data_IF_205498895241
#
_entry.id   IF_205498895241
#
_cell.length_a   1.000
_cell.length_b   1.000
_cell.length_c   1.000
_cell.angle_alpha   90.00
_cell.angle_beta   90.00
_cell.angle_gamma   90.00
#
_symmetry.space_group_name_H-M   'P 1'
#
loop_
_entity.id
_entity.type
_entity.pdbx_description
1 polymer ?
#
# COMPACT_ATOMS: atom_id res chain seq x y z
N UNK A 1 -26.82 22.50 73.27
CA UNK A 1 -26.55 21.76 72.48
C UNK A 1 -26.24 20.35 72.44
N UNK A 2 -27.20 19.67 72.33
CA UNK A 2 -27.58 18.09 73.36
C UNK A 2 -26.44 17.31 72.23
N UNK A 3 -26.49 16.15 72.99
CA UNK A 3 -25.52 14.95 71.97
C UNK A 3 -26.32 14.07 71.02
N UNK A 4 -27.31 14.51 70.97
CA UNK A 4 -27.91 14.06 69.68
C UNK A 4 -28.31 15.06 68.56
N UNK A 5 -28.11 16.34 69.01
CA UNK A 5 -28.03 17.50 67.85
C UNK A 5 -27.16 17.17 67.04
N UNK A 6 -25.73 17.10 67.96
CA UNK A 6 -24.17 16.86 67.61
C UNK A 6 -24.35 15.28 66.64
N UNK A 7 -25.15 14.30 66.86
CA UNK A 7 -24.73 12.77 66.23
C UNK A 7 -25.74 13.38 65.10
N UNK A 8 -26.75 14.17 64.80
CA UNK A 8 -27.57 14.07 63.80
C UNK A 8 -26.96 15.52 62.78
N UNK A 9 -26.39 16.38 63.18
CA UNK A 9 -25.67 17.45 62.36
C UNK A 9 -24.16 16.52 61.80
N UNK A 10 -23.35 15.62 62.56
CA UNK A 10 -22.54 15.10 61.81
C UNK A 10 -22.55 14.14 61.03
N UNK A 11 -23.90 12.97 61.28
CA UNK A 11 -24.52 12.08 60.47
C UNK A 11 -24.97 12.89 58.83
N UNK A 12 -25.76 13.85 59.38
CA UNK A 12 -25.74 14.85 57.68
C UNK A 12 -24.68 15.28 57.17
N UNK A 13 -23.68 15.99 57.60
CA UNK A 13 -22.45 16.50 57.29
C UNK A 13 -21.52 14.92 56.06
N UNK A 14 -21.44 13.92 56.94
CA UNK A 14 -21.50 12.68 56.59
C UNK A 14 -21.65 11.81 55.49
N UNK A 15 -23.02 12.06 55.52
CA UNK A 15 -23.79 11.89 54.13
C UNK A 15 -24.05 12.69 52.98
N UNK A 16 -23.31 13.80 53.64
CA UNK A 16 -23.77 14.79 52.23
C UNK A 16 -22.30 15.06 51.14
N UNK A 17 -21.34 14.57 52.28
CA UNK A 17 -19.92 14.56 51.43
C UNK A 17 -19.79 13.20 50.83
N UNK A 18 -20.06 12.24 51.26
CA UNK A 18 -19.84 10.72 51.03
C UNK A 18 -20.86 10.81 49.43
N UNK A 19 -22.05 11.27 49.52
CA UNK A 19 -23.10 10.97 48.55
C UNK A 19 -22.87 12.30 47.20
N UNK A 20 -22.24 13.23 47.78
CA UNK A 20 -21.82 14.07 46.40
C UNK A 20 -20.90 13.62 45.86
N UNK A 21 -19.71 13.43 46.74
CA UNK A 21 -18.36 12.83 46.28
C UNK A 21 -18.65 11.35 45.54
N UNK A 22 -19.41 10.70 45.53
CA UNK A 22 -20.03 9.49 44.83
C UNK A 22 -20.59 9.84 43.51
N UNK A 23 -21.76 10.89 43.72
CA UNK A 23 -22.17 11.76 42.45
C UNK A 23 -21.10 12.04 41.49
N UNK A 24 -20.11 12.66 42.29
CA UNK A 24 -18.87 13.49 41.43
C UNK A 24 -18.19 12.10 40.75
N UNK A 25 -17.92 11.28 41.62
CA UNK A 25 -17.22 10.37 41.23
C UNK A 25 -18.11 9.07 39.53
N UNK A 26 -18.84 8.79 39.77
CA UNK A 26 -20.25 8.46 39.17
C UNK A 26 -19.96 9.80 37.50
N UNK A 27 -20.03 10.28 37.77
CA UNK A 27 -19.93 11.86 36.80
C UNK A 27 -18.79 11.56 35.76
N UNK A 28 -17.51 11.43 36.57
CA UNK A 28 -16.43 11.47 35.89
C UNK A 28 -16.10 10.66 35.73
N UNK A 29 -16.38 9.11 35.70
CA UNK A 29 -16.14 7.74 35.46
C UNK A 29 -16.95 7.92 34.23
N UNK A 30 -18.07 8.32 34.22
CA UNK A 30 -19.42 8.02 32.61
C UNK A 30 -18.41 9.15 31.93
N UNK A 31 -18.27 10.95 31.96
CA UNK A 31 -17.46 10.93 31.48
C UNK A 31 -15.99 10.77 30.22
N UNK A 32 -15.44 10.29 31.21
CA UNK A 32 -14.00 9.42 31.13
C UNK A 32 -14.49 8.01 29.78
N UNK A 33 -15.49 7.25 30.50
CA UNK A 33 -15.73 6.08 29.46
C UNK A 33 -15.90 6.89 28.01
N UNK A 34 -17.00 7.68 28.17
CA UNK A 34 -17.47 8.55 26.76
C UNK A 34 -16.29 9.07 26.13
N UNK A 35 -15.36 9.54 26.66
CA UNK A 35 -14.75 10.32 25.93
C UNK A 35 -13.56 9.15 25.52
N UNK A 36 -13.13 7.73 26.39
CA UNK A 36 -12.76 6.94 25.85
C UNK A 36 -12.96 6.09 24.59
N UNK A 37 -14.28 5.94 24.70
CA UNK A 37 -15.25 5.19 23.55
C UNK A 37 -15.61 6.08 21.95
N UNK A 38 -15.50 7.15 22.44
CA UNK A 38 -14.94 7.86 20.82
C UNK A 38 -14.24 8.64 20.61
N UNK A 39 -13.12 8.19 21.54
CA UNK A 39 -11.59 8.09 20.91
C UNK A 39 -11.15 6.80 20.30
N UNK A 40 -11.60 5.37 20.99
CA UNK A 40 -11.40 4.26 20.63
C UNK A 40 -12.15 3.92 18.87
N UNK A 41 -13.54 4.55 19.02
CA UNK A 41 -14.37 4.68 18.12
C UNK A 41 -13.47 5.20 16.95
N UNK A 42 -13.08 6.69 16.97
CA UNK A 42 -11.82 7.84 16.07
C UNK A 42 -10.84 6.51 15.45
N UNK A 43 -10.44 5.72 16.45
CA UNK A 43 -8.94 5.18 16.08
C UNK A 43 -9.35 4.20 15.05
N UNK A 44 -10.41 3.09 15.34
CA UNK A 44 -11.19 2.16 14.76
C UNK A 44 -11.40 2.79 13.09
N UNK A 45 -11.96 3.57 12.81
CA UNK A 45 -12.54 4.65 11.82
C UNK A 45 -10.95 4.95 11.27
N UNK A 46 -10.43 5.57 11.56
CA UNK A 46 -9.01 5.88 10.99
C UNK A 46 -7.96 4.44 10.28
N UNK A 47 -8.08 3.80 11.11
CA UNK A 47 -7.27 2.34 11.25
C UNK A 47 -7.86 1.70 10.15
N UNK A 48 -9.13 1.54 10.32
CA UNK A 48 -9.68 1.07 9.34
C UNK A 48 -9.50 1.50 7.74
N UNK A 49 -9.68 2.63 7.75
CA UNK A 49 -9.38 3.30 6.67
C UNK A 49 -8.14 3.72 6.31
N UNK A 50 -7.13 3.37 6.62
CA UNK A 50 -5.76 3.23 6.64
C UNK A 50 -5.33 1.93 5.73
N UNK A 51 -6.26 1.00 6.49
CA UNK A 51 -5.75 -0.50 5.66
C UNK A 51 -6.27 -0.58 4.79
N UNK A 52 -7.46 0.17 4.30
CA UNK A 52 -8.42 -0.08 3.34
C UNK A 52 -7.37 0.57 2.39
N UNK A 53 -7.13 1.82 2.00
CA UNK A 53 -6.24 2.77 1.44
C UNK A 53 -4.65 2.28 1.25
N UNK A 54 -4.13 1.52 2.05
CA UNK A 54 -3.33 0.25 1.74
C UNK A 54 -3.53 -0.66 0.89
N UNK A 55 -4.37 -1.55 1.18
CA UNK A 55 -4.44 -2.88 0.58
C UNK A 55 -5.04 -2.36 -0.62
N UNK A 56 -5.88 -1.19 -1.01
CA UNK A 56 -6.35 -0.46 -2.38
C UNK A 56 -4.88 -0.05 -3.60
N UNK A 57 -3.93 0.34 -2.77
CA UNK A 57 -2.62 0.42 -3.32
C UNK A 57 -1.67 -0.40 -3.82
N UNK A 58 -1.75 -1.29 -2.97
CA UNK A 58 -0.99 -2.68 -3.06
C UNK A 58 -2.07 -3.03 -4.25
N UNK A 59 -2.92 -3.62 -4.28
CA UNK A 59 -3.87 -4.01 -5.48
C UNK A 59 -3.71 -3.30 -6.69
N UNK A 60 -3.74 -2.25 -6.88
CA UNK A 60 -3.36 -1.07 -7.83
C UNK A 60 -2.00 -1.34 -8.66
N UNK A 61 -0.97 -1.22 -7.68
CA UNK A 61 0.75 -1.70 -7.88
C UNK A 61 0.61 -3.14 -8.56
N UNK A 62 -0.16 -4.32 -7.80
CA UNK A 62 -0.06 -5.44 -8.11
C UNK A 62 -0.67 -4.99 -10.20
N UNK A 63 -2.02 -4.93 -10.02
CA UNK A 63 -2.42 -4.98 -10.98
C UNK A 63 -1.66 -4.17 -11.98
N UNK A 64 -0.74 -2.86 -11.85
CA UNK A 64 -0.07 -2.38 -12.97
C UNK A 64 1.42 -3.14 -13.41
N UNK A 65 1.87 -3.91 -12.47
CA UNK A 65 3.00 -4.45 -12.79
C UNK A 65 2.53 -5.98 -13.49
N UNK A 66 1.82 -6.07 -13.28
CA UNK A 66 0.76 -7.50 -14.62
C UNK A 66 0.67 -7.29 -15.96
N UNK A 67 -0.27 -5.81 -15.96
CA UNK A 67 -0.19 -4.92 -16.85
C UNK A 67 0.83 -4.30 -18.01
N UNK A 68 2.12 -4.87 -17.54
CA UNK A 68 3.51 -4.13 -18.11
C UNK A 68 4.24 -5.50 -18.37
N UNK A 69 3.73 -6.25 -17.04
CA UNK A 69 4.37 -7.98 -18.27
C UNK A 69 3.69 -8.06 -19.19
N UNK A 70 2.57 -8.17 -19.04
CA UNK A 70 1.60 -8.70 -20.49
C UNK A 70 1.74 -7.97 -21.66
N UNK A 71 2.14 -6.55 -21.46
CA UNK A 71 2.79 -5.77 -22.59
C UNK A 71 4.01 -6.11 -23.11
N UNK A 72 4.95 -6.62 -22.49
CA UNK A 72 5.83 -6.87 -22.48
C UNK A 72 6.20 -8.55 -23.40
N UNK A 73 5.20 -9.34 -22.81
CA UNK A 73 4.71 -10.67 -23.63
C UNK A 73 4.70 -10.45 -24.66
N UNK A 74 3.33 -9.52 -25.15
CA UNK A 74 3.08 -8.99 -26.58
C UNK A 74 3.81 -8.69 -27.07
N UNK A 75 4.45 -8.51 -26.94
CA UNK A 75 5.23 -7.03 -27.58
C UNK A 75 6.27 -8.43 -28.24
N UNK A 76 6.71 -9.44 -27.52
CA UNK A 76 8.06 -10.57 -27.89
C UNK A 76 7.43 -11.38 -28.65
N UNK A 77 6.24 -11.94 -27.82
CA UNK A 77 5.85 -12.93 -28.45
C UNK A 77 4.48 -13.29 -29.55
N UNK A 78 3.72 -11.96 -29.67
CA UNK A 78 3.43 -11.70 -31.13
C UNK A 78 4.01 -12.41 -32.37
N UNK A 79 2.53 -13.49 -32.78
CA UNK A 79 3.14 -14.02 -34.16
C UNK A 79 3.48 -13.37 -35.00
N UNK A 80 4.74 -12.63 -35.11
CA UNK A 80 5.25 -11.38 -35.89
C UNK A 80 6.52 -12.60 -36.98
N UNK A 81 6.02 -12.28 -38.44
CA UNK A 81 6.97 -13.11 -39.10
C UNK A 81 8.53 -12.65 -38.70
N UNK A 82 9.49 -13.89 -38.97
CA UNK A 82 10.95 -13.01 -38.04
C UNK A 82 11.56 -11.65 -39.22
N UNK A 83 12.18 -11.42 -38.62
CA UNK A 83 12.79 -9.86 -39.36
C UNK A 83 11.90 -8.91 -39.41
N UNK A 84 10.46 -8.87 -38.98
CA UNK A 84 9.70 -7.66 -38.75
C UNK A 84 9.43 -7.21 -37.29
N UNK A 85 9.24 -6.02 -37.36
CA UNK A 85 9.63 -5.07 -36.25
C UNK A 85 7.81 -4.84 -35.57
N UNK A 86 7.79 -4.86 -34.21
CA UNK A 86 6.33 -5.13 -33.73
C UNK A 86 6.11 -3.13 -34.21
N UNK A 87 4.64 -3.41 -34.64
CA UNK A 87 4.47 -1.86 -34.63
C UNK A 87 4.91 -0.64 -33.49
N UNK A 88 4.84 -0.11 -33.74
CA UNK A 88 5.92 1.38 -32.70
C UNK A 88 4.19 1.81 -32.28
N UNK A 89 3.31 1.14 -32.20
CA UNK A 89 2.22 1.54 -31.42
C UNK A 89 2.09 0.43 -29.82
N UNK A 90 2.17 -0.93 -30.76
CA UNK A 90 3.14 -1.57 -29.47
C UNK A 90 4.03 -1.53 -28.59
N UNK A 91 4.87 -0.51 -29.04
CA UNK A 91 6.05 -0.32 -28.11
C UNK A 91 6.03 0.89 -27.56
N UNK A 92 4.84 1.87 -27.76
CA UNK A 92 4.19 2.92 -27.09
C UNK A 92 3.51 2.71 -25.79
N UNK A 93 2.81 1.80 -26.20
CA UNK A 93 1.87 1.34 -24.99
C UNK A 93 2.76 0.84 -24.47
N UNK A 94 3.83 -0.34 -24.31
CA UNK A 94 4.58 -0.21 -23.33
C UNK A 94 5.32 0.41 -22.25
N UNK A 95 5.91 1.41 -23.16
CA UNK A 95 6.67 2.63 -22.67
C UNK A 95 5.36 3.39 -22.23
N UNK A 96 4.33 3.57 -22.28
CA UNK A 96 3.21 4.41 -21.22
C UNK A 96 2.90 3.46 -20.10
N UNK A 97 3.00 2.10 -20.19
CA UNK A 97 2.32 1.56 -18.73
C UNK A 97 4.27 1.41 -17.87
N UNK A 98 4.90 1.44 -18.23
CA UNK A 98 6.31 1.47 -17.51
C UNK A 98 6.04 3.20 -16.63
N UNK A 99 6.24 4.11 -17.25
CA UNK A 99 5.74 5.53 -17.07
C UNK A 99 4.82 5.68 -15.81
N UNK A 100 3.93 4.89 -16.05
CA UNK A 100 2.31 4.92 -15.48
C UNK A 100 3.08 4.31 -14.39
N UNK A 101 3.26 2.98 -14.16
CA UNK A 101 3.90 1.98 -12.79
C UNK A 101 4.95 3.36 -12.17
N UNK A 102 5.86 3.77 -12.46
CA UNK A 102 6.52 4.78 -12.47
C UNK A 102 6.05 5.75 -11.14
N UNK A 103 5.27 6.58 -12.02
CA UNK A 103 4.54 7.18 -11.09
C UNK A 103 3.70 6.74 -10.06
N UNK A 104 3.05 5.60 -10.39
CA UNK A 104 2.22 5.24 -9.24
C UNK A 104 3.16 4.72 -8.02
N UNK A 105 4.37 3.90 -8.43
CA UNK A 105 4.92 3.37 -7.36
C UNK A 105 5.44 4.81 -6.50
N UNK A 106 5.78 6.13 -7.06
CA UNK A 106 6.11 6.81 -6.40
C UNK A 106 5.25 7.89 -5.49
N UNK A 107 3.95 7.46 -6.02
CA UNK A 107 2.71 8.60 -5.06
C UNK A 107 2.35 7.38 -3.66
N UNK A 108 2.74 6.06 -4.34
CA UNK A 108 2.36 4.84 -3.17
C UNK A 108 3.07 5.01 -2.24
N UNK A 109 4.51 5.46 -2.22
CA UNK A 109 5.44 5.07 -0.78
C UNK A 109 5.18 5.55 0.18
N UNK A 110 4.20 6.40 0.55
CA UNK A 110 3.78 6.86 1.71
C UNK A 110 3.30 5.56 2.43
N UNK A 111 1.92 4.79 1.66
CA UNK A 111 1.42 3.81 1.99
C UNK A 111 2.03 2.44 2.11
N UNK A 112 3.18 2.25 1.70
CA UNK A 112 4.01 1.00 1.62
C UNK A 112 5.18 0.49 2.80
N UNK A 113 5.31 -0.23 3.08
CA UNK A 113 6.28 -0.52 3.69
C UNK A 113 7.71 -0.64 2.82
N UNK A 114 9.06 -0.52 3.72
CA UNK A 114 10.35 -0.49 2.99
C UNK A 114 10.72 -1.32 2.19
N UNK A 115 10.65 -2.92 2.86
CA UNK A 115 10.89 -3.50 2.17
C UNK A 115 10.13 -3.67 0.24
N UNK A 116 8.86 -3.35 0.56
CA UNK A 116 7.89 -3.51 -0.78
C UNK A 116 8.33 -2.16 -1.34
N UNK A 117 8.66 -0.85 -1.13
CA UNK A 117 9.41 0.17 -1.87
C UNK A 117 10.51 -0.13 -2.48
N UNK A 118 11.56 -0.88 -1.41
CA UNK A 118 12.39 -1.56 -2.12
C UNK A 118 12.98 -2.65 -3.52
N UNK A 119 11.39 -3.38 -3.60
CA UNK A 119 11.68 -4.13 -4.13
C UNK A 119 10.60 -3.75 -5.77
N UNK A 120 10.08 -2.70 -5.54
CA UNK A 120 9.19 -1.58 -6.40
C UNK A 120 9.65 -1.08 -7.08
N UNK A 121 10.94 -0.33 -6.54
CA UNK A 121 11.65 0.57 -6.91
C UNK A 121 12.78 -0.20 -7.74
N UNK A 122 13.26 -1.11 -7.36
CA UNK A 122 14.15 -2.37 -8.51
C UNK A 122 13.59 -2.56 -10.08
N UNK A 123 12.25 -3.37 -10.03
CA UNK A 123 11.53 -3.44 -10.79
C UNK A 123 11.08 -2.18 -11.68
N UNK A 124 11.01 -0.89 -11.25
CA UNK A 124 10.13 0.23 -11.86
C UNK A 124 11.89 0.71 -12.40
N UNK A 125 13.37 0.48 -12.31
CA UNK A 125 14.51 0.54 -12.49
C UNK A 125 14.83 -0.38 -13.80
N UNK A 126 14.61 -1.40 -13.60
CA UNK A 126 14.80 -2.29 -14.64
C UNK A 126 13.92 -2.19 -15.62
N UNK A 127 12.77 -2.14 -15.75
CA UNK A 127 11.66 -1.39 -16.60
C UNK A 127 11.64 -0.28 -17.39
N UNK A 128 12.78 0.20 -16.80
CA UNK A 128 12.95 1.98 -17.38
C UNK A 128 14.20 1.88 -17.71
N UNK A 129 15.18 0.84 -17.43
CA UNK A 129 16.27 0.73 -18.83
C UNK A 129 15.62 -0.18 -19.97
N UNK A 130 15.10 -1.17 -19.91
CA UNK A 130 14.18 -1.61 -20.88
C UNK A 130 13.43 -0.56 -21.41
N UNK A 131 12.74 0.35 -21.19
CA UNK A 131 12.03 1.31 -21.66
C UNK A 131 12.78 2.32 -22.79
N UNK A 132 13.38 2.60 -22.24
CA UNK A 132 14.91 3.74 -23.19
C UNK A 132 15.51 2.66 -24.13
N UNK A 133 15.63 1.53 -23.89
CA UNK A 133 16.10 0.93 -24.90
C UNK A 133 14.86 0.39 -26.17
N UNK A 134 13.91 -0.05 -25.56
CA UNK A 134 12.84 0.07 -26.57
C UNK A 134 12.30 1.29 -27.58
N UNK A 135 12.60 2.33 -27.02
CA UNK A 135 12.60 3.93 -27.38
C UNK A 135 13.67 4.26 -28.26
N UNK A 136 15.16 4.13 -28.27
CA UNK A 136 15.69 3.83 -29.12
C UNK A 136 16.04 3.25 -30.21
N UNK A 137 14.84 2.24 -31.00
CA UNK A 137 15.27 1.35 -31.45
C UNK A 137 15.78 1.08 -33.03
N UNK A 138 16.05 2.96 -33.39
CA UNK A 138 16.74 3.08 -34.33
C UNK A 138 17.93 2.60 -34.71
N UNK A 139 18.89 2.32 -33.86
CA UNK A 139 20.00 2.08 -33.90
C UNK A 139 20.35 0.67 -33.87
N UNK A 140 19.73 -0.56 -33.52
CA UNK A 140 20.12 -1.48 -33.78
C UNK A 140 20.12 -2.57 -35.21
N UNK A 141 21.08 -2.19 -36.42
CA UNK A 141 21.11 -3.08 -37.78
C UNK A 141 21.39 -4.34 -37.68
N UNK A 142 21.43 -5.16 -36.83
CA UNK A 142 21.58 -6.46 -36.65
C UNK A 142 20.47 -7.08 -36.29
N UNK A 143 19.70 -7.96 -36.76
CA UNK A 143 18.57 -9.13 -36.11
C UNK A 143 18.80 -10.04 -35.23
N UNK A 144 20.46 -10.55 -35.42
CA UNK A 144 20.67 -11.19 -34.20
C UNK A 144 20.91 -10.51 -32.35
N UNK A 145 21.71 -9.40 -32.81
CA UNK A 145 22.32 -8.47 -31.87
C UNK A 145 20.79 -7.90 -30.83
N UNK A 146 19.50 -7.80 -31.90
CA UNK A 146 18.20 -7.18 -31.21
C UNK A 146 17.55 -8.65 -30.69
N UNK A 147 17.61 -9.66 -31.20
CA UNK A 147 17.01 -10.54 -30.25
C UNK A 147 17.63 -11.27 -29.08
N UNK A 148 18.58 -11.08 -28.91
CA UNK A 148 20.02 -11.48 -27.66
C UNK A 148 19.42 -10.22 -26.63
N UNK A 149 19.30 -9.13 -27.24
CA UNK A 149 19.07 -7.83 -26.69
C UNK A 149 18.01 -7.98 -25.86
N UNK A 150 16.72 -8.63 -26.24
CA UNK A 150 15.06 -8.62 -26.02
C UNK A 150 15.38 -9.93 -25.07
N UNK A 151 15.82 -10.63 -25.10
CA UNK A 151 15.77 -12.04 -24.19
C UNK A 151 16.82 -11.97 -22.84
N UNK A 152 17.50 -11.03 -23.12
CA UNK A 152 18.31 -10.48 -21.89
C UNK A 152 16.98 -9.99 -20.87
N UNK A 153 16.64 -9.00 -21.67
CA UNK A 153 15.95 -7.84 -20.82
C UNK A 153 14.68 -9.11 -20.21
N UNK A 154 14.21 -10.29 -21.02
CA UNK A 154 13.11 -11.04 -20.41
C UNK A 154 13.73 -11.89 -19.30
N UNK A 155 14.65 -12.63 -19.07
CA UNK A 155 15.46 -13.51 -18.33
C UNK A 155 15.76 -12.70 -17.11
N UNK A 156 16.03 -11.30 -16.80
CA UNK A 156 15.96 -10.32 -15.85
C UNK A 156 14.58 -10.39 -15.54
N UNK A 157 13.50 -9.75 -16.10
CA UNK A 157 12.18 -9.66 -15.88
C UNK A 157 11.42 -11.32 -14.94
N UNK A 158 12.07 -11.96 -15.70
CA UNK A 158 11.58 -13.23 -14.79
C UNK A 158 12.04 -13.67 -13.19
N UNK A 159 13.02 -12.81 -12.84
CA UNK A 159 13.64 -12.61 -11.92
C UNK A 159 13.23 -12.13 -11.06
N UNK A 160 12.50 -10.75 -11.60
CA UNK A 160 12.42 -9.44 -10.39
C UNK A 160 10.92 -9.23 -10.61
N UNK A 161 10.05 -9.91 -11.39
CA UNK A 161 8.80 -9.68 -11.15
C UNK A 161 7.66 -10.11 -10.38
N UNK A 162 8.12 -11.61 -10.08
CA UNK A 162 7.61 -12.32 -9.16
C UNK A 162 8.63 -11.85 -7.86
N UNK A 163 9.74 -11.39 -7.38
CA UNK A 163 9.96 -10.91 -6.45
C UNK A 163 8.99 -9.77 -5.70
N UNK A 164 8.85 -8.47 -6.61
CA UNK A 164 7.78 -7.78 -6.44
C UNK A 164 6.69 -8.21 -5.66
N UNK A 165 6.19 -9.12 -6.65
CA UNK A 165 4.73 -9.73 -6.43
C UNK A 165 4.25 -10.35 -5.17
N UNK A 166 5.52 -10.87 -4.82
CA UNK A 166 5.67 -11.38 -3.51
C UNK A 166 5.48 -10.78 -2.44
N UNK A 167 6.25 -9.88 -2.70
CA UNK A 167 6.54 -8.47 -1.32
C UNK A 167 5.22 -7.43 -1.18
N UNK A 168 4.33 -7.05 -2.44
CA UNK A 168 3.13 -6.91 -2.59
C UNK A 168 2.17 -7.78 -2.07
N UNK A 169 2.11 -8.85 -1.98
CA UNK A 169 0.62 -10.12 -1.75
C UNK A 169 1.23 -10.15 -0.06
N UNK A 170 2.81 -10.64 0.35
CA UNK A 170 3.00 -10.64 2.14
C UNK A 170 2.44 -9.05 2.53
N UNK A 171 2.97 -8.25 1.95
CA UNK A 171 2.14 -7.35 2.75
C UNK A 171 0.53 -7.03 2.70
N UNK A 172 -0.23 -7.40 1.77
CA UNK A 172 -1.55 -7.40 1.81
C UNK A 172 -2.14 -8.58 2.54
N UNK A 173 -1.19 -9.63 2.86
CA UNK A 173 -1.91 -10.66 3.54
C UNK A 173 -1.83 -10.14 5.40
N UNK A 174 -0.35 -9.43 5.34
CA UNK A 174 -0.50 -8.31 6.27
C UNK A 174 -1.30 -8.02 7.04
N UNK A 175 -2.08 -7.49 5.51
CA UNK A 175 -2.91 -6.15 6.03
C UNK A 175 -4.50 -6.91 6.40
N UNK A 176 -4.62 -7.88 5.89
CA UNK A 176 -5.71 -9.10 6.44
C UNK A 176 -5.54 -9.79 7.39
N UNK A 177 -4.48 -9.76 8.24
CA UNK A 177 -4.01 -10.35 9.27
C UNK A 177 -3.93 -11.87 9.19
N UNK A 178 -3.72 -12.19 8.06
CA UNK A 178 -2.94 -13.51 7.68
C UNK A 178 -1.67 -13.61 7.33
N UNK A 179 -1.08 -13.48 8.88
CA UNK A 179 -0.05 -14.01 9.25
C UNK A 179 -0.07 -14.92 10.84
#
# INVERSE_FOLDING_TARGET
MTWEELARTLALLGFSSTVVGGAIGFVLKGVVENQFKQNLERFKIQFSKLHEMRASVIAELYGSIVDVEQALHDWIYKDMPVGVAPPAVDVLKAVAQVRALRLLALRSRILLQQRTCEAVDAVVRDLENVSIRLENREIMSDDDARWAAHKEVLDRLQIVLPTVKNALEEEFRSILGAV
#
